data_IF_164654786699
#
_entry.id   IF_164654786699
#
_cell.length_a   1.000
_cell.length_b   1.000
_cell.length_c   1.000
_cell.angle_alpha   90.00
_cell.angle_beta   90.00
_cell.angle_gamma   90.00
#
_symmetry.space_group_name_H-M   'P 1'
#
loop_
_entity.id
_entity.type
_entity.pdbx_description
1 polymer ?
#
# COMPACT_ATOMS: atom_id res chain seq x y z
N UNK A 1 66.86 -16.59 57.37
CA UNK A 1 66.02 -18.01 57.48
C UNK A 1 65.15 -17.58 56.52
N UNK A 2 64.63 -17.36 55.40
CA UNK A 2 64.15 -16.82 53.76
C UNK A 2 62.89 -17.72 54.24
N UNK A 3 61.31 -16.79 54.24
CA UNK A 3 60.75 -17.36 53.76
C UNK A 3 59.88 -16.26 53.03
N UNK A 4 59.70 -16.73 51.92
CA UNK A 4 58.94 -16.16 50.86
C UNK A 4 57.64 -15.94 50.73
N UNK A 5 56.84 -14.56 50.35
CA UNK A 5 55.45 -14.31 50.54
C UNK A 5 55.48 -14.49 48.58
N UNK A 6 54.46 -14.76 48.08
CA UNK A 6 54.44 -15.03 46.67
C UNK A 6 53.11 -14.10 46.47
N UNK A 7 52.77 -13.37 45.73
CA UNK A 7 52.29 -12.43 45.07
C UNK A 7 51.27 -13.44 44.40
N UNK A 8 49.59 -13.64 44.42
CA UNK A 8 48.89 -14.26 43.27
C UNK A 8 47.77 -13.05 43.07
N UNK A 9 48.37 -13.11 41.99
CA UNK A 9 47.56 -12.34 41.14
C UNK A 9 46.42 -12.85 40.31
N UNK A 10 45.33 -12.62 40.51
CA UNK A 10 44.08 -13.48 39.92
C UNK A 10 43.60 -12.45 38.82
N UNK A 11 43.95 -12.55 37.48
CA UNK A 11 43.76 -12.08 36.26
C UNK A 11 41.97 -12.52 36.11
N UNK A 12 41.21 -11.67 35.99
CA UNK A 12 39.96 -11.97 35.88
C UNK A 12 39.62 -11.71 33.95
N UNK A 13 39.56 -12.82 33.58
CA UNK A 13 39.36 -13.39 31.97
C UNK A 13 38.18 -12.85 31.78
N UNK A 14 37.31 -11.75 31.32
CA UNK A 14 36.56 -11.33 30.62
C UNK A 14 35.96 -12.18 29.40
N UNK A 15 35.46 -13.21 29.19
CA UNK A 15 34.93 -14.44 28.08
C UNK A 15 33.30 -13.34 27.63
N UNK A 16 34.11 -12.38 26.53
CA UNK A 16 32.72 -11.70 25.73
C UNK A 16 32.16 -13.18 25.39
N UNK A 17 31.18 -14.05 25.62
CA UNK A 17 30.55 -15.14 25.32
C UNK A 17 30.01 -14.42 23.94
N UNK A 18 30.57 -15.01 22.56
CA UNK A 18 29.93 -14.71 21.33
C UNK A 18 28.61 -15.55 21.51
N UNK A 19 27.31 -14.71 21.57
CA UNK A 19 25.87 -15.37 21.51
C UNK A 19 25.94 -15.73 19.64
N UNK A 20 26.24 -16.95 20.04
CA UNK A 20 25.83 -17.86 18.61
C UNK A 20 23.81 -17.54 18.13
N UNK A 21 23.60 -16.71 17.38
CA UNK A 21 22.20 -16.41 16.98
C UNK A 21 21.59 -17.73 16.39
N UNK A 22 21.26 -18.66 17.02
CA UNK A 22 20.76 -19.81 16.59
C UNK A 22 20.54 -19.68 14.94
N UNK A 23 20.39 -19.86 14.22
CA UNK A 23 19.90 -19.91 12.69
C UNK A 23 18.00 -20.71 12.74
N UNK A 24 17.29 -19.63 12.56
CA UNK A 24 15.93 -20.07 12.40
C UNK A 24 15.72 -20.74 11.11
N UNK A 25 15.26 -21.34 10.61
CA UNK A 25 14.77 -21.89 9.15
C UNK A 25 13.87 -20.80 8.31
N UNK A 26 13.37 -19.81 9.27
CA UNK A 26 12.37 -18.61 8.40
C UNK A 26 10.76 -19.98 8.23
N UNK A 27 10.94 -20.75 8.31
CA UNK A 27 9.25 -22.18 7.72
C UNK A 27 8.42 -21.73 9.06
N UNK A 28 7.21 -21.47 9.14
CA UNK A 28 6.29 -21.37 10.07
C UNK A 28 5.64 -22.66 9.81
N UNK A 29 5.66 -23.69 10.99
CA UNK A 29 5.49 -24.82 10.90
C UNK A 29 4.54 -25.33 11.57
N UNK A 30 3.79 -23.93 12.04
CA UNK A 30 2.27 -23.86 12.96
C UNK A 30 1.34 -24.43 12.06
N UNK A 31 1.78 -23.70 10.87
CA UNK A 31 0.90 -23.60 10.12
C UNK A 31 0.11 -24.66 9.40
N UNK A 32 0.99 -25.59 9.33
CA UNK A 32 1.35 -27.03 7.78
C UNK A 32 0.15 -27.98 9.02
N UNK A 33 -0.75 -28.29 8.25
CA UNK A 33 -1.25 -29.61 8.64
C UNK A 33 -1.23 -31.07 7.72
N UNK A 34 -0.59 -31.80 9.16
CA UNK A 34 -0.13 -33.22 9.21
C UNK A 34 -1.53 -34.24 8.66
N UNK A 35 -2.16 -33.94 8.27
CA UNK A 35 -3.50 -34.76 8.22
C UNK A 35 -3.34 -35.31 6.73
N UNK A 36 -2.83 -34.12 5.68
CA UNK A 36 -2.96 -33.94 4.38
C UNK A 36 -1.27 -34.49 4.08
N UNK A 37 -1.55 -35.50 2.80
CA UNK A 37 -0.06 -35.77 2.60
C UNK A 37 0.53 -34.65 1.59
N UNK A 38 1.99 -34.10 1.75
CA UNK A 38 2.39 -33.22 0.79
C UNK A 38 2.50 -33.47 -0.81
N UNK A 39 2.76 -35.07 -0.76
CA UNK A 39 2.67 -35.47 -2.53
C UNK A 39 1.17 -34.83 -2.99
N UNK A 40 0.32 -34.97 -1.99
CA UNK A 40 -1.28 -35.03 -2.50
C UNK A 40 -1.85 -33.39 -2.87
N UNK A 41 -1.46 -32.85 -1.97
CA UNK A 41 -2.24 -31.14 -2.28
C UNK A 41 -0.90 -30.47 -0.91
N UNK A 42 0.27 -29.99 -1.58
CA UNK A 42 1.21 -29.03 -0.93
C UNK A 42 0.95 -27.95 -0.38
N UNK A 43 -0.29 -27.05 -0.56
CA UNK A 43 -0.38 -25.99 -0.40
C UNK A 43 -1.57 -26.43 0.59
N UNK A 44 -2.53 -27.14 0.82
CA UNK A 44 -2.77 -27.46 2.21
C UNK A 44 -2.29 -28.30 3.11
N UNK A 45 -1.33 -28.97 3.05
CA UNK A 45 -0.25 -29.49 3.81
C UNK A 45 0.66 -28.30 4.14
N UNK A 46 0.97 -27.70 3.94
CA UNK A 46 1.44 -26.36 4.20
C UNK A 46 1.52 -25.06 5.04
N UNK A 47 -0.31 -25.02 4.44
CA UNK A 47 -1.10 -23.68 5.08
C UNK A 47 -2.44 -24.40 5.72
N UNK A 48 -2.70 -24.89 5.84
CA UNK A 48 -4.07 -26.37 6.27
C UNK A 48 -4.59 -26.04 7.44
N UNK A 49 -3.62 -25.19 8.31
CA UNK A 49 -3.93 -25.10 9.67
C UNK A 49 -4.09 -23.48 10.22
N UNK A 50 -3.56 -22.49 8.67
CA UNK A 50 -3.87 -21.03 8.63
C UNK A 50 -5.41 -20.82 7.97
N UNK A 51 -5.34 -21.60 7.10
CA UNK A 51 -6.58 -21.53 5.93
C UNK A 51 -7.99 -22.31 7.21
N UNK A 52 -7.85 -22.82 8.29
CA UNK A 52 -8.80 -23.17 9.25
C UNK A 52 -8.87 -22.14 10.12
N UNK A 53 -7.63 -21.75 10.77
CA UNK A 53 -8.01 -20.49 12.30
C UNK A 53 -8.38 -18.71 11.27
N UNK A 54 -8.00 -18.95 9.84
CA UNK A 54 -8.20 -17.05 10.06
C UNK A 54 -8.84 -16.81 8.75
N UNK A 55 -10.16 -15.73 9.57
CA UNK A 55 -11.07 -15.42 9.29
C UNK A 55 -10.50 -14.24 8.20
N UNK A 56 -11.34 -14.36 6.52
CA UNK A 56 -10.99 -12.75 6.25
C UNK A 56 -11.45 -11.63 7.02
N UNK A 57 -10.95 -10.58 6.98
CA UNK A 57 -11.32 -9.42 7.80
C UNK A 57 -13.16 -9.03 6.67
N UNK A 58 -13.69 -8.37 7.49
CA UNK A 58 -14.81 -7.81 6.94
C UNK A 58 -14.79 -6.89 6.10
N UNK A 59 -14.05 -6.19 5.76
CA UNK A 59 -13.31 -4.95 5.38
C UNK A 59 -12.56 -4.98 3.99
N UNK A 60 -11.88 -6.35 3.65
CA UNK A 60 -11.39 -6.84 2.62
C UNK A 60 -11.83 -8.31 2.09
N UNK A 61 -12.05 -8.23 0.79
CA UNK A 61 -12.36 -9.34 -0.46
C UNK A 61 -10.95 -10.32 -0.17
N UNK A 62 -10.15 -10.29 0.21
CA UNK A 62 -9.30 -11.71 0.44
C UNK A 62 -7.75 -11.09 1.62
N UNK A 63 -7.62 -12.35 2.12
CA UNK A 63 -6.51 -12.36 3.02
C UNK A 63 -5.65 -13.51 3.26
N UNK A 64 -4.21 -13.12 3.48
CA UNK A 64 -2.89 -13.56 3.64
C UNK A 64 -1.99 -13.29 3.40
N UNK A 65 -0.77 -13.27 3.42
CA UNK A 65 0.64 -13.25 3.54
C UNK A 65 1.00 -11.74 3.21
N UNK A 66 0.25 -11.85 1.95
CA UNK A 66 1.15 -10.22 1.37
C UNK A 66 -0.30 -9.00 2.11
N UNK A 67 -1.41 -10.03 2.35
CA UNK A 67 -2.61 -8.47 3.10
C UNK A 67 -1.81 -8.30 4.54
N UNK A 68 -1.38 -9.25 5.10
CA UNK A 68 -0.77 -8.91 6.56
C UNK A 68 0.55 -8.03 6.64
N UNK A 69 0.82 -8.55 5.39
CA UNK A 69 2.64 -7.57 5.44
C UNK A 69 1.97 -6.35 5.17
N UNK A 70 0.99 -6.23 4.02
CA UNK A 70 -0.01 -4.24 3.43
C UNK A 70 -0.15 -3.47 4.58
N UNK A 71 -0.82 -4.51 5.57
CA UNK A 71 -1.56 -4.04 6.57
C UNK A 71 -0.69 -3.43 7.99
N UNK A 72 0.28 -4.16 8.06
CA UNK A 72 1.89 -3.36 8.97
C UNK A 72 2.38 -2.19 8.23
N UNK A 73 2.28 -2.08 6.84
CA UNK A 73 3.39 -1.33 6.16
C UNK A 73 2.26 -0.15 6.35
N UNK A 74 0.75 -0.49 6.14
CA UNK A 74 0.11 0.54 5.95
C UNK A 74 -0.24 1.57 7.42
N UNK A 75 -0.19 0.33 8.77
CA UNK A 75 -0.18 0.96 9.88
C UNK A 75 1.04 1.80 10.28
N UNK A 76 2.50 1.50 9.63
CA UNK A 76 3.53 1.94 9.80
C UNK A 76 3.37 3.41 9.12
N UNK A 77 3.18 3.39 7.77
CA UNK A 77 3.16 4.65 6.64
C UNK A 77 2.04 5.25 7.81
N UNK A 78 0.59 5.15 8.05
CA UNK A 78 -0.12 5.98 8.92
C UNK A 78 0.45 6.81 10.36
N UNK A 79 1.16 6.34 10.76
CA UNK A 79 2.35 6.73 12.26
C UNK A 79 3.10 7.58 11.26
N UNK A 80 3.78 7.48 10.39
CA UNK A 80 4.30 8.46 10.16
C UNK A 80 3.56 9.63 9.50
N UNK A 81 2.62 9.60 8.80
CA UNK A 81 1.90 10.60 8.29
C UNK A 81 1.36 11.56 9.46
N UNK A 82 0.54 10.56 10.42
CA UNK A 82 0.21 11.47 11.89
C UNK A 82 1.13 12.03 12.50
N UNK A 83 2.18 11.80 12.77
CA UNK A 83 3.33 12.38 13.52
C UNK A 83 3.78 13.49 12.21
N UNK A 84 3.93 13.65 11.08
CA UNK A 84 4.04 14.96 10.42
C UNK A 84 3.14 15.69 10.48
N UNK A 85 1.47 15.12 10.35
CA UNK A 85 0.12 16.12 10.61
C UNK A 85 0.88 16.83 11.72
N UNK A 86 1.04 16.49 12.75
CA UNK A 86 0.82 16.85 14.08
C UNK A 86 2.68 17.46 14.54
N UNK A 87 3.24 17.61 13.81
CA UNK A 87 4.81 18.45 13.85
C UNK A 87 4.33 20.10 13.52
N UNK A 88 4.86 20.26 14.55
CA UNK A 88 4.22 22.31 15.08
C UNK A 88 5.23 23.30 13.68
N UNK A 89 6.26 22.74 13.32
CA UNK A 89 7.57 23.40 12.66
C UNK A 89 7.76 22.87 10.92
N UNK A 90 6.51 23.21 10.38
CA UNK A 90 6.33 22.57 9.24
C UNK A 90 6.26 24.34 8.32
N UNK A 91 7.80 23.77 7.60
CA UNK A 91 8.02 24.95 6.03
C UNK A 91 6.74 25.01 5.51
N UNK A 92 5.89 26.28 5.07
CA UNK A 92 4.88 26.70 4.23
C UNK A 92 5.11 25.83 2.54
N UNK A 93 4.91 24.68 2.29
CA UNK A 93 4.64 24.51 0.99
C UNK A 93 5.77 23.01 1.47
N UNK A 94 5.94 22.82 2.18
CA UNK A 94 7.22 21.67 2.49
C UNK A 94 6.33 20.15 2.39
N UNK A 95 6.96 19.05 1.82
CA UNK A 95 6.21 18.15 1.65
C UNK A 95 5.59 17.45 2.81
N UNK A 96 6.32 17.67 4.16
CA UNK A 96 5.87 17.05 5.49
C UNK A 96 4.33 18.44 5.65
N UNK A 97 4.08 19.33 5.07
CA UNK A 97 2.91 20.22 5.22
C UNK A 97 1.90 19.75 4.17
N UNK A 98 2.30 19.42 2.76
CA UNK A 98 1.22 18.89 2.54
C UNK A 98 0.82 17.22 2.43
N UNK A 99 1.81 16.34 3.06
CA UNK A 99 1.07 15.15 3.66
C UNK A 99 0.21 15.24 4.40
N UNK A 100 0.33 16.42 5.56
CA UNK A 100 0.03 16.34 6.89
C UNK A 100 -1.30 16.99 6.74
N UNK A 101 -1.48 18.38 5.41
CA UNK A 101 -2.91 18.67 5.20
C UNK A 101 -3.78 18.19 4.62
N UNK A 102 -3.21 17.27 3.76
CA UNK A 102 -4.02 16.30 2.79
C UNK A 102 -4.64 14.98 3.79
N UNK A 103 -3.86 14.48 4.35
CA UNK A 103 -4.36 13.88 5.65
C UNK A 103 -5.40 14.13 6.36
N UNK A 104 -4.77 15.10 7.09
CA UNK A 104 -6.39 16.03 8.05
C UNK A 104 -7.49 16.03 6.87
N UNK A 105 -7.19 17.10 5.65
CA UNK A 105 -8.76 17.11 5.05
C UNK A 105 -9.44 15.92 4.53
N UNK A 106 -8.69 14.49 4.19
CA UNK A 106 -9.61 13.10 4.11
C UNK A 106 -9.93 12.94 5.78
N UNK A 107 -9.51 12.77 6.99
CA UNK A 107 -9.84 12.58 7.86
C UNK A 107 -10.52 13.34 8.81
N UNK A 108 -11.45 14.74 8.33
CA UNK A 108 -12.62 15.35 8.70
C UNK A 108 -14.06 15.08 7.90
N UNK A 109 -13.85 14.07 8.35
CA UNK A 109 -15.40 13.55 7.76
C UNK A 109 -17.12 14.39 8.55
N UNK A 110 -16.49 15.39 9.23
CA UNK A 110 -17.46 16.20 10.10
C UNK A 110 -17.63 17.33 8.71
N UNK A 111 -16.53 18.09 8.28
CA UNK A 111 -16.96 19.01 6.89
C UNK A 111 -17.06 18.24 5.59
N UNK A 112 -16.71 16.86 5.45
CA UNK A 112 -17.41 16.65 4.39
C UNK A 112 -18.34 16.36 4.39
N UNK A 113 -19.25 16.07 5.49
CA UNK A 113 -20.92 15.41 5.20
C UNK A 113 -21.49 17.32 5.54
N UNK A 114 -21.05 17.98 6.23
CA UNK A 114 -21.74 19.52 6.10
C UNK A 114 -21.30 19.93 5.00
N UNK A 115 -20.48 19.63 3.83
CA UNK A 115 -20.14 19.71 2.18
C UNK A 115 -21.36 19.20 1.65
N UNK A 116 -21.54 18.14 2.02
CA UNK A 116 -22.46 17.19 0.85
C UNK A 116 -21.85 16.84 -0.39
N UNK A 117 -22.74 17.19 -1.57
CA UNK A 117 -22.09 17.33 -2.93
C UNK A 117 -22.14 18.81 -3.40
N UNK A 118 -22.07 19.87 -2.60
CA UNK A 118 -21.54 21.07 -2.80
C UNK A 118 -20.28 21.24 -3.90
N UNK A 119 -19.26 20.67 -3.60
CA UNK A 119 -18.05 20.54 -3.86
C UNK A 119 -18.26 20.00 -5.72
N UNK A 120 -18.94 19.23 -5.82
CA UNK A 120 -19.58 18.64 -7.17
C UNK A 120 -20.54 19.69 -7.94
N UNK A 121 -20.58 20.74 -7.66
CA UNK A 121 -21.91 21.05 -8.51
C UNK A 121 -21.27 21.85 -9.57
N UNK A 122 -20.31 22.41 -9.74
CA UNK A 122 -19.23 22.95 -11.11
C UNK A 122 -19.24 21.80 -11.69
N UNK A 123 -18.54 20.81 -11.35
CA UNK A 123 -18.38 19.47 -12.42
C UNK A 123 -19.83 19.41 -13.06
N UNK A 124 -20.63 19.06 -12.67
CA UNK A 124 -22.12 18.66 -12.98
C UNK A 124 -22.38 19.66 -13.91
N UNK A 125 -22.33 21.27 -13.39
CA UNK A 125 -22.94 22.43 -14.10
C UNK A 125 -22.39 22.17 -15.58
N UNK A 126 -20.95 21.95 -15.78
CA UNK A 126 -19.70 21.60 -16.66
C UNK A 126 -21.17 20.60 -17.69
N UNK A 127 -20.83 19.61 -17.14
CA UNK A 127 -21.47 17.90 -18.04
C UNK A 127 -23.49 18.66 -18.53
N UNK A 128 -23.90 19.56 -17.58
CA UNK A 128 -25.16 19.71 -18.06
C UNK A 128 -24.93 20.52 -19.03
N UNK A 129 -24.08 21.61 -19.37
CA UNK A 129 -23.92 22.71 -20.40
C UNK A 129 -23.54 22.04 -21.71
N UNK A 130 -23.23 20.64 -21.75
CA UNK A 130 -22.19 20.47 -23.09
C UNK A 130 -23.43 20.23 -24.21
N UNK A 131 -23.61 20.48 -25.65
CA UNK A 131 -24.08 20.78 -26.40
C UNK A 131 -23.64 20.46 -27.67
N UNK A 132 -23.56 19.24 -27.67
CA UNK A 132 -22.99 18.05 -28.92
C UNK A 132 -21.89 17.66 -28.21
N UNK A 133 -21.06 17.08 -29.59
CA UNK A 133 -19.93 16.34 -30.02
C UNK A 133 -18.35 17.11 -29.65
N UNK A 134 -18.13 18.66 -30.04
CA UNK A 134 -17.52 19.65 -29.50
C UNK A 134 -17.13 19.76 -28.46
N UNK A 135 -18.31 19.78 -27.52
CA UNK A 135 -18.06 20.22 -26.36
C UNK A 135 -18.31 18.72 -25.71
N UNK A 136 -17.97 17.66 -25.93
CA UNK A 136 -17.87 16.51 -25.43
C UNK A 136 -16.44 16.20 -25.63
N UNK A 137 -15.46 16.13 -26.38
CA UNK A 137 -14.25 16.34 -26.85
C UNK A 137 -13.56 17.24 -25.55
N UNK A 138 -13.70 18.51 -25.60
CA UNK A 138 -13.43 19.69 -24.74
C UNK A 138 -13.69 19.27 -23.04
N UNK A 139 -14.53 18.62 -22.89
CA UNK A 139 -14.85 17.98 -21.75
C UNK A 139 -14.52 17.10 -21.22
N UNK A 140 -13.86 16.11 -21.96
CA UNK A 140 -13.09 14.98 -21.95
C UNK A 140 -11.38 15.57 -22.12
N UNK A 141 -10.93 16.56 -21.85
CA UNK A 141 -9.98 17.14 -21.59
C UNK A 141 -9.82 17.50 -20.93
N UNK A 142 -10.55 18.20 -20.39
CA UNK A 142 -10.69 18.93 -18.78
C UNK A 142 -10.84 17.00 -17.74
N UNK A 143 -12.15 16.47 -18.04
CA UNK A 143 -12.15 15.50 -17.04
C UNK A 143 -10.62 14.29 -16.64
N UNK A 144 -9.94 14.63 -17.68
CA UNK A 144 -8.59 14.22 -17.47
C UNK A 144 -7.84 15.00 -16.48
N UNK A 145 -8.10 15.81 -16.87
CA UNK A 145 -6.89 16.95 -16.22
C UNK A 145 -7.69 16.71 -14.48
N UNK A 146 -9.32 16.37 -14.31
CA UNK A 146 -9.95 16.41 -12.79
C UNK A 146 -10.01 15.17 -12.32
N UNK A 147 -9.66 13.95 -12.96
CA UNK A 147 -9.26 12.62 -13.09
C UNK A 147 -10.10 11.81 -12.52
N UNK A 148 -11.40 12.50 -13.40
CA UNK A 148 -12.53 11.99 -14.09
C UNK A 148 -12.23 10.95 -15.03
N UNK A 149 -12.63 9.87 -14.67
CA UNK A 149 -12.49 8.95 -16.14
C UNK A 149 -13.18 9.16 -17.51
N UNK A 150 -12.49 9.26 -18.74
CA UNK A 150 -13.13 8.99 -20.22
C UNK A 150 -13.17 7.98 -20.78
N UNK A 151 -13.62 7.60 -22.07
CA UNK A 151 -14.02 6.50 -22.84
C UNK A 151 -12.53 5.95 -23.47
N UNK A 152 -11.29 6.59 -23.57
CA UNK A 152 -9.81 6.43 -23.63
C UNK A 152 -9.41 7.08 -22.44
N UNK A 153 -7.96 6.59 -22.53
CA UNK A 153 -7.16 7.30 -21.44
C UNK A 153 -5.72 7.68 -22.45
N UNK A 154 -4.94 8.64 -22.13
CA UNK A 154 -4.18 9.07 -23.04
C UNK A 154 -3.08 8.95 -21.75
N UNK A 155 -2.00 8.83 -22.32
CA UNK A 155 -0.57 8.58 -21.42
C UNK A 155 1.02 8.97 -22.07
N UNK A 156 1.90 9.00 -21.16
CA UNK A 156 3.07 8.97 -22.00
C UNK A 156 3.98 7.90 -21.28
N UNK A 157 4.90 6.91 -21.93
CA UNK A 157 5.58 6.40 -21.77
C UNK A 157 6.68 5.91 -23.32
N UNK A 158 7.59 5.23 -22.78
CA UNK A 158 8.80 4.73 -23.71
C UNK A 158 7.90 3.90 -24.67
N UNK A 159 8.27 4.43 -26.05
CA UNK A 159 8.60 4.14 -27.27
C UNK A 159 8.92 2.59 -27.83
N UNK A 160 8.14 1.35 -27.88
CA UNK A 160 8.14 0.10 -27.89
C UNK A 160 9.32 -0.01 -29.08
N UNK A 161 9.11 0.75 -29.95
CA UNK A 161 10.12 0.68 -30.78
C UNK A 161 11.59 1.45 -31.11
N UNK A 162 11.54 2.19 -29.70
CA UNK A 162 12.39 2.47 -29.54
C UNK A 162 12.50 3.64 -27.99
N UNK A 163 13.14 2.36 -27.20
CA UNK A 163 13.06 3.12 -25.55
C UNK A 163 13.68 4.15 -24.86
N UNK A 164 14.70 4.83 -25.85
CA UNK A 164 15.12 6.33 -25.42
C UNK A 164 14.43 7.39 -25.50
N UNK A 165 12.91 7.20 -26.65
CA UNK A 165 12.04 8.20 -26.91
C UNK A 165 10.94 7.73 -25.92
N UNK A 166 10.26 9.00 -25.94
CA UNK A 166 8.63 8.87 -25.77
C UNK A 166 7.63 9.57 -26.19
N UNK A 167 6.52 8.06 -26.46
CA UNK A 167 5.29 8.91 -27.19
C UNK A 167 4.28 8.73 -26.50
N UNK A 168 3.19 9.28 -27.08
CA UNK A 168 1.57 10.03 -26.71
C UNK A 168 1.08 8.28 -27.03
N UNK A 169 0.24 7.52 -25.97
CA UNK A 169 -0.37 6.35 -26.12
C UNK A 169 -2.20 6.80 -26.02
N UNK A 170 -2.65 6.63 -26.49
CA UNK A 170 -4.16 6.38 -26.01
C UNK A 170 -4.85 5.17 -26.38
N UNK A 171 -5.25 4.20 -25.20
CA UNK A 171 -5.88 3.19 -25.18
C UNK A 171 -7.35 3.05 -24.59
N UNK A 172 -8.13 2.26 -24.69
CA UNK A 172 -9.80 2.21 -24.37
C UNK A 172 -9.91 2.12 -22.83
N UNK A 173 -10.80 2.89 -22.07
CA UNK A 173 -10.92 2.94 -21.28
C UNK A 173 -12.78 3.03 -21.05
N UNK A 174 -13.59 3.12 -19.85
CA UNK A 174 -14.74 3.54 -19.87
C UNK A 174 -15.76 2.90 -19.46
N UNK A 175 -15.02 1.17 -19.06
CA UNK A 175 -15.67 0.23 -18.93
C UNK A 175 -16.07 0.44 -16.84
N UNK A 176 -17.43 0.25 -16.52
CA UNK A 176 -17.71 0.26 -15.11
C UNK A 176 -17.69 -0.64 -14.30
N UNK A 177 -17.46 -2.03 -15.04
CA UNK A 177 -17.26 -3.30 -15.06
C UNK A 177 -16.36 -4.08 -15.05
N UNK A 178 -15.63 -4.90 -13.79
CA UNK A 178 -14.29 -5.63 -13.74
C UNK A 178 -13.61 -5.91 -15.08
N UNK A 179 -13.61 -6.55 -16.03
CA UNK A 179 -13.86 -6.89 -17.52
C UNK A 179 -15.23 -6.79 -18.27
N UNK A 180 -14.34 -6.94 -19.77
CA UNK A 180 -15.40 -7.17 -20.53
C UNK A 180 -16.88 -8.17 -20.35
N UNK A 181 -16.28 -9.11 -19.66
CA UNK A 181 -17.09 -10.38 -20.08
C UNK A 181 -18.58 -9.95 -19.08
N UNK A 182 -18.75 -9.69 -18.01
CA UNK A 182 -19.34 -9.11 -16.92
C UNK A 182 -21.08 -8.44 -18.28
N UNK A 183 -20.66 -7.70 -19.50
CA UNK A 183 -21.36 -7.12 -20.45
C UNK A 183 -22.30 -8.35 -21.35
N UNK A 184 -21.26 -8.99 -21.27
CA UNK A 184 -21.82 -9.99 -22.31
C UNK A 184 -22.65 -11.94 -22.50
N UNK A 185 -22.71 -11.66 -20.97
CA UNK A 185 -23.23 -12.75 -20.25
C UNK A 185 -24.32 -12.79 -20.15
#
# INVERSE_FOLDING_TARGET
>A
MFKRFTLLLLGLVVWVGCSEKKLDSGIDYANFDQSVRPQDDFYRYVNGAWLEKTEIPADKSNYGSFTELFDESQANQRRIIEDAAQSGDKAHGSDEQKIGDFYLSYMDSARIEELGLTPLEEDLARIESLNGKEDLAKYFAYARKAGVQSPFVFFVNQDFKNSTEYIGYINQSGLNLPDRDYYLS
#
